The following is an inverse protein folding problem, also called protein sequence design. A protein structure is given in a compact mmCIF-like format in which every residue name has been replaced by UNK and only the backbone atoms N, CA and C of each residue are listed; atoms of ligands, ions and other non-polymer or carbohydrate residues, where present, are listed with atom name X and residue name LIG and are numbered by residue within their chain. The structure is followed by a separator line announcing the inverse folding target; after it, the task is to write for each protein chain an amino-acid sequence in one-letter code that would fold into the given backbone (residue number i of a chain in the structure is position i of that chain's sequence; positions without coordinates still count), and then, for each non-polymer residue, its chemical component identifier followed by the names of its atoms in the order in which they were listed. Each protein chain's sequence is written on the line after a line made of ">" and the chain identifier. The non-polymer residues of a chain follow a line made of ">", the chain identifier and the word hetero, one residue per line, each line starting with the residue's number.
data_IF_578338493800
#
_entry.id   IF_578338493800
#
_cell.length_a   1.000
_cell.length_b   1.000
_cell.length_c   1.000
_cell.angle_alpha   90.00
_cell.angle_beta   90.00
_cell.angle_gamma   90.00
#
_symmetry.space_group_name_H-M   'P 1'
#
loop_
_entity.id
_entity.type
_entity.pdbx_description
1 polymer ?
#
# COMPACT_ATOMS: atom_id res chain seq x y z
N UNK A 1 27.92 -8.50 5.83
CA UNK A 1 28.36 -7.47 5.26
C UNK A 1 28.17 -7.87 3.93
N UNK A 2 27.20 -7.71 2.65
CA UNK A 2 27.45 -8.46 1.86
C UNK A 2 28.38 -7.78 0.71
N UNK A 3 29.09 -9.29 -0.34
CA UNK A 3 29.84 -8.43 -1.25
C UNK A 3 29.49 -7.42 -2.30
N UNK A 4 30.55 -6.43 -2.59
CA UNK A 4 30.24 -5.28 -3.55
C UNK A 4 29.45 -6.04 -4.66
N UNK A 5 29.57 -7.08 -5.55
CA UNK A 5 29.99 -7.46 -6.58
C UNK A 5 28.55 -8.62 -7.00
N UNK A 6 27.44 -8.70 -5.55
CA UNK A 6 26.48 -9.46 -5.62
C UNK A 6 25.63 -9.41 -6.71
N UNK A 7 25.40 -9.75 -7.49
CA UNK A 7 23.85 -9.70 -8.70
C UNK A 7 22.63 -9.12 -8.09
N UNK A 8 21.76 -8.05 -8.49
CA UNK A 8 20.53 -7.62 -7.68
C UNK A 8 19.72 -8.33 -7.06
N UNK A 9 19.76 -9.93 -8.54
CA UNK A 9 18.60 -10.56 -8.36
C UNK A 9 19.20 -11.88 -7.14
N UNK A 10 20.43 -12.12 -6.81
CA UNK A 10 20.93 -12.54 -5.38
C UNK A 10 20.89 -11.68 -4.45
N UNK A 11 20.76 -10.59 -4.28
CA UNK A 11 20.29 -9.69 -3.54
C UNK A 11 19.23 -9.47 -2.76
N UNK A 12 18.17 -10.06 -4.04
CA UNK A 12 16.81 -9.98 -3.75
C UNK A 12 16.43 -11.17 -2.89
N UNK A 13 16.82 -12.29 -3.00
CA UNK A 13 16.80 -13.44 -2.73
C UNK A 13 17.89 -14.02 -1.19
N UNK A 14 19.05 -13.11 -0.65
CA UNK A 14 19.96 -13.31 0.09
C UNK A 14 19.27 -13.10 1.06
N UNK A 15 19.82 -14.36 2.12
CA UNK A 15 19.06 -13.99 3.83
C UNK A 15 19.17 -12.68 4.18
N UNK A 16 18.80 -12.09 4.98
CA UNK A 16 18.83 -10.77 5.18
C UNK A 16 19.44 -10.96 6.67
N UNK A 17 20.87 -10.60 7.28
CA UNK A 17 21.17 -10.84 8.76
C UNK A 17 21.39 -9.81 9.48
N UNK A 18 21.29 -8.40 9.29
CA UNK A 18 21.44 -7.43 10.35
C UNK A 18 20.04 -6.35 10.01
N UNK A 19 19.76 -5.68 10.81
CA UNK A 19 18.89 -4.73 10.77
C UNK A 19 18.74 -3.64 9.48
N UNK A 20 20.08 -3.39 9.74
CA UNK A 20 20.44 -2.14 8.43
C UNK A 20 20.04 -2.93 7.42
N UNK A 21 20.28 -4.05 6.68
CA UNK A 21 20.60 -4.43 5.31
C UNK A 21 18.83 -5.17 5.65
N UNK A 22 18.05 -5.46 6.68
CA UNK A 22 16.72 -5.29 6.54
C UNK A 22 15.83 -3.65 6.17
N UNK A 23 16.37 -2.82 6.87
CA UNK A 23 15.78 -1.54 6.51
C UNK A 23 16.49 -0.85 5.54
N UNK A 24 17.47 -1.08 4.91
CA UNK A 24 17.89 -0.84 3.26
C UNK A 24 16.65 -1.34 2.40
N UNK A 25 16.51 -3.00 2.34
CA UNK A 25 15.39 -3.56 1.45
C UNK A 25 13.89 -2.73 1.96
N UNK A 26 14.05 -2.48 3.00
CA UNK A 26 12.49 -1.90 3.34
C UNK A 26 12.10 -0.87 1.97
N UNK A 27 13.29 -0.12 2.48
CA UNK A 27 13.58 1.45 1.54
C UNK A 27 13.33 1.21 0.10
N UNK A 28 14.16 0.16 -0.47
CA UNK A 28 14.21 -0.55 -1.76
C UNK A 28 12.79 -0.55 -2.27
N UNK A 29 12.10 -1.02 -1.08
CA UNK A 29 10.66 -1.67 -1.79
C UNK A 29 10.00 -0.65 -1.91
N UNK A 30 9.93 0.30 -1.07
CA UNK A 30 9.24 1.78 -0.87
C UNK A 30 9.59 2.01 -1.79
N UNK A 31 10.85 2.59 -2.36
CA UNK A 31 11.38 3.14 -3.73
C UNK A 31 10.91 2.67 -4.55
N UNK A 32 11.01 1.66 -5.02
CA UNK A 32 9.85 0.48 -6.04
C UNK A 32 8.25 0.76 -6.06
N UNK A 33 8.06 0.70 -5.09
CA UNK A 33 6.22 0.79 -5.21
C UNK A 33 6.03 2.42 -5.58
N UNK A 34 6.57 3.62 -5.23
CA UNK A 34 6.78 5.05 -5.60
C UNK A 34 6.78 4.69 -7.31
N UNK A 35 8.35 4.17 -7.71
CA UNK A 35 8.30 4.29 -8.50
C UNK A 35 7.77 3.52 -10.15
N UNK A 36 6.72 2.53 -9.57
CA UNK A 36 5.81 1.90 -10.39
C UNK A 36 4.48 2.55 -10.04
N UNK A 37 4.23 3.10 -9.27
CA UNK A 37 2.89 3.79 -9.47
C UNK A 37 3.21 5.28 -10.40
N UNK A 38 4.26 5.79 -9.71
CA UNK A 38 4.86 6.96 -10.49
C UNK A 38 4.79 6.65 -12.83
N UNK A 39 5.48 5.50 -12.64
CA UNK A 39 5.49 4.98 -14.53
C UNK A 39 4.09 4.81 -14.97
N UNK A 40 3.13 4.08 -14.05
CA UNK A 40 1.97 3.93 -14.06
C UNK A 40 1.82 5.28 -14.66
N UNK A 41 1.63 6.17 -13.72
CA UNK A 41 0.96 7.40 -13.86
C UNK A 41 0.85 7.59 -15.01
N UNK A 42 2.14 8.39 -15.61
CA UNK A 42 2.80 8.70 -16.83
C UNK A 42 2.19 7.55 -17.83
N UNK A 43 1.99 6.31 -17.77
CA UNK A 43 1.47 5.42 -18.98
C UNK A 43 -0.04 5.88 -18.91
N UNK A 44 -1.00 5.91 -18.20
CA UNK A 44 -2.37 6.26 -18.07
C UNK A 44 -2.63 7.55 -18.04
N UNK A 45 -2.14 8.32 -18.26
CA UNK A 45 -1.78 10.14 -17.90
C UNK A 45 -1.89 10.19 -19.20
N UNK A 46 -1.10 10.14 -20.18
CA UNK A 46 -0.05 10.37 -21.24
C UNK A 46 -0.07 9.70 -22.35
N UNK A 47 -0.57 8.10 -22.58
CA UNK A 47 -0.33 7.22 -23.27
C UNK A 47 -1.59 6.10 -23.31
N UNK A 48 -2.64 6.13 -22.62
CA UNK A 48 -3.18 5.28 -22.23
C UNK A 48 -4.81 6.02 -22.10
N UNK A 49 -4.93 7.66 -22.45
CA UNK A 49 -5.71 8.22 -22.15
C UNK A 49 -6.95 8.01 -21.06
N UNK A 50 -6.72 6.76 -19.99
CA UNK A 50 -7.97 6.26 -19.42
C UNK A 50 -7.76 6.55 -17.66
N UNK A 51 -8.24 7.82 -17.45
CA UNK A 51 -8.40 8.10 -15.79
C UNK A 51 -8.90 7.43 -14.30
N UNK A 52 -9.67 6.52 -15.34
CA UNK A 52 -10.52 5.36 -14.45
C UNK A 52 -9.27 4.16 -14.10
N UNK A 53 -8.70 4.04 -14.68
CA UNK A 53 -7.18 2.91 -13.95
C UNK A 53 -6.37 3.36 -13.76
N UNK A 54 -6.30 4.78 -14.23
CA UNK A 54 -5.38 5.76 -13.31
C UNK A 54 -5.22 5.59 -11.79
N UNK A 55 -6.05 5.85 -11.24
CA UNK A 55 -6.44 6.20 -9.90
C UNK A 55 -6.53 5.33 -8.65
N UNK A 56 -7.17 4.21 -8.96
CA UNK A 56 -6.67 3.26 -7.95
C UNK A 56 -5.31 2.66 -7.35
N UNK A 57 -4.63 1.64 -8.85
CA UNK A 57 -3.81 0.85 -8.42
C UNK A 57 -2.31 1.85 -8.55
N UNK A 58 -2.17 3.17 -8.83
CA UNK A 58 -1.28 3.81 -8.85
C UNK A 58 -0.86 4.70 -7.46
N UNK A 59 -2.05 5.29 -6.69
CA UNK A 59 -2.55 5.96 -4.95
C UNK A 59 -2.05 4.75 -4.29
N UNK A 60 -3.07 3.63 -4.47
CA UNK A 60 -2.41 2.71 -3.29
C UNK A 60 -1.08 2.23 -3.60
N UNK A 61 -0.59 2.08 -4.80
CA UNK A 61 1.17 1.76 -4.48
C UNK A 61 1.38 2.60 -3.68
N UNK A 62 1.24 4.51 -4.87
CA UNK A 62 1.90 5.45 -3.60
C UNK A 62 1.58 5.20 -2.09
N UNK A 63 0.44 5.14 -1.72
CA UNK A 63 0.40 5.06 -0.37
C UNK A 63 1.03 4.17 0.40
N UNK A 64 1.15 2.36 -0.12
CA UNK A 64 1.98 1.41 0.38
C UNK A 64 3.69 1.96 0.36
N UNK A 65 4.26 2.34 -0.29
CA UNK A 65 5.29 2.89 -0.49
C UNK A 65 5.66 3.84 0.81
N UNK A 66 4.65 4.57 0.94
CA UNK A 66 4.56 5.66 1.98
C UNK A 66 4.37 4.89 3.00
N UNK A 67 3.97 4.70 3.43
CA UNK A 67 3.39 3.85 4.75
C UNK A 67 4.62 2.53 5.24
N UNK A 68 5.31 2.06 4.17
CA UNK A 68 6.41 1.06 4.28
C UNK A 68 7.25 1.61 5.06
N UNK A 69 7.60 3.04 3.96
CA UNK A 69 9.03 3.80 4.38
C UNK A 69 8.85 4.31 5.55
N UNK A 70 7.70 4.83 6.45
CA UNK A 70 7.69 5.50 7.61
C UNK A 70 7.21 4.69 8.58
N UNK A 71 6.38 3.92 8.54
CA UNK A 71 6.12 2.96 9.95
C UNK A 71 6.37 2.08 9.74
N UNK A 72 7.17 1.42 8.50
CA UNK A 72 7.57 0.21 8.48
C UNK A 72 6.11 -1.34 9.45
N UNK A 73 5.15 -0.33 8.85
CA UNK A 73 3.88 -1.48 9.35
C UNK A 73 3.76 -3.03 9.00
N UNK A 74 4.20 -4.01 9.73
CA UNK A 74 3.90 -5.68 9.48
C UNK A 74 2.26 -5.55 9.21
N UNK A 75 1.31 -4.64 9.63
CA UNK A 75 -0.28 -4.79 8.71
C UNK A 75 0.30 -4.07 7.33
N UNK A 76 0.65 -2.89 6.55
CA UNK A 76 0.70 -2.64 5.77
C UNK A 76 1.78 -3.61 4.52
N UNK A 77 2.55 -4.19 5.07
CA UNK A 77 2.90 -4.61 4.05
C UNK A 77 2.11 -5.87 3.81
N UNK A 78 1.32 -7.11 4.48
CA UNK A 78 0.23 -7.96 4.41
C UNK A 78 -0.34 -7.46 3.09
N UNK A 79 -0.98 -6.27 3.52
CA UNK A 79 -1.88 -6.01 2.92
C UNK A 79 -1.59 -5.75 1.38
N UNK A 80 -0.44 -5.06 1.56
CA UNK A 80 0.39 -5.14 0.03
C UNK A 80 0.48 -6.36 -0.62
N UNK A 81 0.74 -7.51 0.47
CA UNK A 81 0.56 -8.36 -0.24
C UNK A 81 -0.81 -9.16 -0.94
N UNK A 82 -1.81 -9.22 -0.29
CA UNK A 82 -3.40 -9.25 -0.42
C UNK A 82 -3.22 -8.73 -1.74
N UNK A 83 -3.25 -7.05 -1.94
CA UNK A 83 -3.55 -6.33 -3.00
C UNK A 83 -2.67 -6.88 -4.43
N UNK A 84 -1.93 -7.09 -4.13
CA UNK A 84 -0.86 -7.44 -5.21
C UNK A 84 -1.59 -9.21 -5.74
N UNK A 85 -2.25 -9.79 -4.61
CA UNK A 85 -3.10 -11.06 -5.18
C UNK A 85 -4.17 -11.00 -5.73
N UNK A 86 -4.96 -9.84 -5.51
CA UNK A 86 -6.14 -9.02 -6.28
C UNK A 86 -5.27 -8.54 -7.90
N UNK A 87 -4.42 -7.49 -7.78
CA UNK A 87 -3.81 -7.95 -9.16
C UNK A 87 -3.72 -8.63 -9.70
N UNK A 88 -2.60 -10.27 -9.45
CA UNK A 88 -2.53 -10.74 -10.26
C UNK A 88 -3.78 -11.54 -10.63
N UNK A 89 -4.69 -11.83 -10.07
CA UNK A 89 -5.89 -12.86 -9.98
C UNK A 89 -6.88 -11.69 -11.14
N UNK A 90 -6.93 -10.19 -10.71
CA UNK A 90 -8.10 -10.13 -11.76
C UNK A 90 -6.99 -9.89 -13.43
N UNK A 91 -5.62 -9.44 -13.17
CA UNK A 91 -4.88 -9.50 -14.53
C UNK A 91 -4.56 -10.95 -15.66
N UNK A 92 -4.98 -11.93 -14.89
CA UNK A 92 -5.05 -12.90 -15.42
C UNK A 92 -6.44 -13.33 -16.16
N UNK A 93 -7.38 -13.21 -15.14
CA UNK A 93 -8.71 -13.16 -15.76
C UNK A 93 -8.98 -12.62 -17.00
N UNK A 94 -8.75 -11.33 -16.99
CA UNK A 94 -8.47 -10.15 -18.22
C UNK A 94 -7.65 -10.87 -19.22
N UNK A 95 -6.18 -11.57 -19.11
CA UNK A 95 -5.72 -12.07 -20.21
C UNK A 95 -6.65 -13.96 -20.25
N UNK A 96 -7.26 -14.03 -19.65
CA UNK A 96 -8.34 -15.29 -20.85
C UNK A 96 -9.68 -14.69 -21.21
N UNK A 97 -9.66 -13.47 -20.81
CA UNK A 97 -11.25 -12.55 -21.70
C UNK A 97 -11.98 -12.96 -20.78
N UNK A 98 -12.48 -13.05 -19.24
CA UNK A 98 -12.86 -13.58 -18.94
C UNK A 98 -13.71 -12.55 -18.11
N UNK A 99 -12.83 -11.30 -17.61
CA UNK A 99 -12.94 -10.41 -17.07
C UNK A 99 -12.70 -8.56 -17.83
N UNK A 100 -13.34 -7.99 -18.01
CA UNK A 100 -12.78 -6.45 -18.58
C UNK A 100 -12.98 -5.51 -17.90
N UNK A 101 -11.44 -4.95 -17.70
CA UNK A 101 -10.63 -4.32 -16.80
C UNK A 101 -9.66 -4.53 -15.15
N UNK A 102 -9.34 -5.12 -15.72
CA UNK A 102 -7.62 -5.82 -14.91
C UNK A 102 -6.55 -5.31 -15.85
N UNK A 103 -5.44 -5.55 -14.98
CA UNK A 103 -3.98 -4.99 -15.86
C UNK A 103 -3.83 -5.71 -16.75
N UNK A 104 -3.27 -5.79 -17.91
CA UNK A 104 -2.87 -6.04 -19.17
C UNK A 104 -1.10 -6.69 -19.38
N UNK A 105 -0.57 -6.35 -18.08
CA UNK A 105 0.70 -6.74 -17.76
C UNK A 105 0.89 -7.46 -17.25
N UNK A 106 0.42 -9.16 -16.65
CA UNK A 106 0.92 -9.95 -16.40
C UNK A 106 2.34 -10.38 -15.78
N UNK A 107 3.45 -9.80 -16.41
CA UNK A 107 4.88 -9.55 -15.61
C UNK A 107 4.78 -8.72 -14.51
N UNK A 108 4.23 -7.07 -14.80
CA UNK A 108 4.35 -6.63 -13.83
C UNK A 108 3.40 -6.95 -12.42
N UNK A 109 2.20 -7.62 -12.91
CA UNK A 109 1.53 -8.38 -11.56
C UNK A 109 2.24 -9.14 -10.82
N UNK A 110 3.57 -10.44 -11.63
CA UNK A 110 4.40 -11.31 -11.10
C UNK A 110 5.25 -10.55 -9.97
N UNK A 111 5.90 -9.46 -10.87
CA UNK A 111 7.03 -8.63 -9.95
C UNK A 111 6.60 -8.45 -8.84
N UNK A 112 5.33 -7.18 -9.09
CA UNK A 112 4.98 -7.15 -7.76
C UNK A 112 4.65 -7.85 -6.56
N UNK A 113 4.05 -9.31 -7.11
CA UNK A 113 3.73 -9.99 -6.20
C UNK A 113 4.73 -10.74 -5.78
N UNK A 114 6.04 -10.79 -6.02
CA UNK A 114 7.41 -11.11 -5.60
C UNK A 114 8.03 -10.27 -4.44
N UNK A 115 8.04 -9.01 -4.84
CA UNK A 115 8.48 -7.97 -4.23
C UNK A 115 7.63 -7.81 -2.86
N UNK A 116 6.20 -8.34 -3.14
CA UNK A 116 5.04 -7.76 -1.67
C UNK A 116 5.25 -9.39 -0.86
N UNK A 117 5.59 -10.29 -1.17
CA UNK A 117 6.52 -11.25 -0.38
C UNK A 117 7.43 -11.26 -0.05
N UNK A 118 8.29 -11.18 -0.83
CA UNK A 118 9.91 -10.30 0.02
C UNK A 118 9.88 -9.72 0.88
N UNK A 119 9.27 -8.47 0.94
CA UNK A 119 9.43 -7.63 1.62
C UNK A 119 8.49 -7.77 2.77
N UNK A 120 7.10 -8.58 2.89
CA UNK A 120 6.63 -9.35 4.15
C UNK A 120 7.76 -9.92 4.82
N UNK A 121 8.18 -11.14 3.93
CA UNK A 121 9.53 -11.18 4.61
C UNK A 121 10.52 -10.66 5.50
N UNK A 122 11.16 -9.69 4.87
CA UNK A 122 11.80 -8.88 5.64
C UNK A 122 11.73 -8.00 6.09
N UNK A 123 10.23 -7.65 6.24
CA UNK A 123 9.11 -6.89 7.67
C UNK A 123 9.72 -7.47 8.57
N UNK A 124 8.77 -8.57 8.44
CA UNK A 124 9.32 -9.68 9.92
C UNK A 124 10.43 -9.96 10.37
N UNK A 125 11.26 -10.31 9.56
CA UNK A 125 12.43 -10.06 10.06
C UNK A 125 13.51 -9.05 10.42
N UNK A 126 13.35 -7.97 10.17
CA UNK A 126 13.37 -6.72 10.92
C UNK A 126 12.80 -6.75 12.24
N UNK A 127 11.55 -6.41 12.65
CA UNK A 127 10.86 -6.90 13.89
C UNK A 127 11.23 -8.06 14.82
N UNK A 128 12.01 -9.05 14.39
CA UNK A 128 12.41 -10.12 14.97
C UNK A 128 13.87 -9.20 15.38
N UNK A 129 14.83 -8.94 14.41
CA UNK A 129 16.04 -8.49 14.80
C UNK A 129 15.60 -7.32 16.23
N UNK A 130 15.13 -6.62 15.85
CA UNK A 130 15.07 -5.80 16.55
C UNK A 130 14.45 -5.54 17.73
N UNK A 131 13.75 -6.74 18.28
CA UNK A 131 12.96 -7.73 19.20
C UNK A 131 11.55 -6.66 19.71
N UNK A 132 11.28 -5.95 18.33
CA UNK A 132 9.85 -5.28 18.91
C UNK A 132 8.95 -6.37 18.69
N UNK A 133 8.32 -6.09 20.14
CA UNK A 133 6.67 -6.76 20.87
C UNK A 133 5.64 -6.30 20.25
N UNK A 134 4.79 -6.92 19.79
CA UNK A 134 3.45 -6.66 18.78
C UNK A 134 2.43 -5.96 19.72
N UNK A 135 2.14 -4.92 20.20
CA UNK A 135 0.68 -4.54 21.60
C UNK A 135 -0.49 -4.75 20.37
N UNK A 136 -1.01 -5.89 20.58
CA UNK A 136 -2.37 -6.24 19.85
C UNK A 136 -3.12 -5.16 20.25
N UNK A 137 -3.78 -4.61 21.54
CA UNK A 137 -4.49 -3.26 22.41
C UNK A 137 -4.45 -2.45 21.07
N UNK A 138 -2.89 -1.54 20.95
CA UNK A 138 -2.29 -0.91 20.48
C UNK A 138 -2.58 -0.64 18.70
N UNK A 139 -2.93 -2.05 18.27
CA UNK A 139 -3.49 -2.61 17.01
C UNK A 139 -4.76 -2.25 16.81
N UNK A 140 -5.72 -2.68 17.40
CA UNK A 140 -6.87 -3.08 17.30
C UNK A 140 -7.54 -1.26 17.79
N UNK A 141 -6.55 -0.41 18.99
CA UNK A 141 -7.22 1.07 18.91
C UNK A 141 -7.28 1.39 17.69
N UNK A 142 -5.70 1.45 17.32
CA UNK A 142 -5.73 2.28 15.76
C UNK A 142 -6.46 2.00 14.70
N UNK A 143 -6.59 0.30 14.23
CA UNK A 143 -7.51 0.16 13.39
C UNK A 143 -9.04 0.20 13.70
N UNK A 144 -9.70 0.40 14.76
CA UNK A 144 -10.77 1.02 14.81
C UNK A 144 -11.16 2.50 14.65
N UNK A 145 -9.74 2.94 15.18
CA UNK A 145 -9.84 4.64 15.00
C UNK A 145 -9.50 4.94 13.61
N UNK A 146 -8.79 4.09 12.72
CA UNK A 146 -8.51 4.61 11.62
C UNK A 146 -10.07 4.08 10.54
N UNK A 147 -10.71 3.29 11.09
CA UNK A 147 -12.31 2.97 10.08
C UNK A 147 -13.13 3.98 10.51
N UNK A 148 -13.25 4.58 11.93
CA UNK A 148 -13.82 5.30 12.06
C UNK A 148 -13.62 6.60 11.14
N UNK A 149 -12.54 6.92 11.62
CA UNK A 149 -12.08 8.71 10.76
C UNK A 149 -12.02 8.29 9.18
N UNK A 150 -11.83 7.01 8.12
CA UNK A 150 -12.17 6.88 7.27
C UNK A 150 -13.86 6.88 6.72
N UNK A 151 -14.27 6.51 7.67
CA UNK A 151 -15.95 6.42 7.30
C UNK A 151 -16.49 7.89 7.01
N UNK A 152 -16.16 8.02 8.29
CA UNK A 152 -16.40 9.85 8.33
C UNK A 152 -15.78 10.78 7.40
N UNK A 153 -14.77 10.50 6.44
CA UNK A 153 -14.28 10.85 5.72
C UNK A 153 -14.94 11.00 4.47
N UNK A 154 -14.81 9.26 4.14
CA UNK A 154 -15.51 8.78 2.75
C UNK A 154 -16.82 9.57 2.89
N UNK A 155 -17.95 9.33 4.17
CA UNK A 155 -19.14 9.82 3.97
C UNK A 155 -19.04 11.37 3.71
N UNK A 156 -18.49 12.05 4.35
CA UNK A 156 -18.27 13.46 3.94
C UNK A 156 -17.98 13.67 2.79
N UNK A 157 -16.82 13.05 1.80
CA UNK A 157 -16.44 13.58 0.51
C UNK A 157 -17.99 12.88 -0.23
N UNK A 158 -18.50 11.97 0.12
CA UNK A 158 -20.13 11.62 -0.75
C UNK A 158 -20.94 12.49 -0.33
N UNK A 159 -21.33 12.93 0.23
CA UNK A 159 -22.04 13.55 1.01
C UNK A 159 -21.65 15.38 -0.01
N UNK A 160 -20.72 15.77 0.31
CA UNK A 160 -20.15 17.02 -0.25
C UNK A 160 -20.52 16.39 -2.20
N UNK A 161 -19.47 15.56 -2.14
CA UNK A 161 -20.10 15.61 -3.50
C UNK A 161 -21.88 15.35 -4.64
N UNK A 162 -22.43 14.87 -3.88
CA UNK A 162 -24.04 15.02 -3.70
C UNK A 162 -24.53 16.18 -3.74
N UNK A 163 -24.04 17.07 -2.98
CA UNK A 163 -24.38 18.42 -2.89
C UNK A 163 -23.77 19.20 -4.04
N UNK A 164 -22.78 19.28 -4.62
CA UNK A 164 -22.31 19.79 -5.34
C UNK A 164 -22.81 19.14 -6.77
N UNK A 165 -22.98 18.42 -6.97
CA UNK A 165 -23.27 17.78 -8.37
C UNK A 165 -25.28 18.34 -8.44
N UNK A 166 -26.00 18.12 -7.17
CA UNK A 166 -27.12 18.92 -7.13
C UNK A 166 -27.26 20.32 -7.84
N UNK A 167 -26.70 20.81 -7.05
CA UNK A 167 -26.12 22.27 -7.16
C UNK A 167 -25.90 22.37 -8.41
N UNK A 168 -25.00 21.79 -8.79
CA UNK A 168 -24.52 21.61 -10.62
C UNK A 168 -26.17 21.25 -11.67
N UNK A 169 -26.95 21.03 -10.82
CA UNK A 169 -27.72 20.52 -11.84
C UNK A 169 -27.52 19.01 -12.67
N UNK A 170 -26.24 18.04 -12.46
CA UNK A 170 -26.07 16.99 -12.60
C UNK A 170 -26.92 15.73 -12.39
N UNK A 171 -27.50 14.99 -12.93
CA UNK A 171 -28.77 13.92 -12.63
C UNK A 171 -28.10 12.75 -12.19
N UNK A 172 -27.26 12.64 -13.68
CA UNK A 172 -26.54 10.90 -13.62
C UNK A 172 -25.31 11.21 -13.71
N UNK A 173 -24.87 10.36 -12.76
CA UNK A 173 -23.33 10.25 -12.11
C UNK A 173 -23.02 9.39 -12.91
N UNK A 174 -21.32 9.79 -13.68
CA UNK A 174 -20.88 8.58 -14.13
C UNK A 174 -19.92 7.88 -13.50
N UNK A 175 -19.90 6.66 -14.10
CA UNK A 175 -19.59 5.42 -13.17
C UNK A 175 -18.09 5.59 -12.61
N UNK A 176 -16.77 6.44 -13.25
CA UNK A 176 -15.89 6.67 -12.57
C UNK A 176 -15.98 7.32 -11.26
N UNK A 177 -17.11 8.41 -11.24
CA UNK A 177 -17.37 9.00 -9.75
C UNK A 177 -17.93 8.39 -9.16
N UNK A 178 -18.72 7.10 -9.50
CA UNK A 178 -19.12 6.17 -8.38
C UNK A 178 -17.78 5.54 -7.83
N UNK A 179 -16.87 4.98 -8.45
CA UNK A 179 -15.99 4.14 -8.12
C UNK A 179 -15.27 5.38 -7.51
N UNK A 180 -14.86 6.54 -7.52
CA UNK A 180 -13.71 7.01 -6.48
C UNK A 180 -14.32 7.26 -5.09
N UNK A 181 -15.83 7.56 -5.08
CA UNK A 181 -16.34 7.28 -4.13
C UNK A 181 -16.39 6.21 -2.82
N UNK A 182 -16.38 5.42 -3.89
CA UNK A 182 -16.91 3.95 -2.86
C UNK A 182 -15.02 3.80 -2.75
N UNK A 183 -13.96 4.10 -3.26
CA UNK A 183 -12.73 3.43 -3.11
C UNK A 183 -12.06 4.58 -2.43
N UNK A 184 -12.73 5.72 -1.59
CA UNK A 184 -12.13 6.57 -0.90
C UNK A 184 -12.22 6.23 0.53
N UNK A 185 -13.05 5.18 0.70
CA UNK A 185 -13.09 5.02 2.28
C UNK A 185 -12.19 3.88 2.46
N UNK A 186 -11.44 2.63 1.81
CA UNK A 186 -10.33 2.35 1.88
C UNK A 186 -8.84 2.55 1.44
N UNK A 187 -8.79 3.24 0.86
CA UNK A 187 -7.74 4.50 0.37
C UNK A 187 -7.54 5.20 1.88
N UNK A 188 -8.61 6.09 2.65
CA UNK A 188 -8.41 6.87 3.78
C UNK A 188 -8.15 6.23 4.52
N UNK A 189 -8.90 4.69 5.15
CA UNK A 189 -7.92 3.65 5.93
C UNK A 189 -6.59 3.59 5.71
N UNK A 190 -5.97 2.96 4.78
CA UNK A 190 -4.53 3.17 4.67
C UNK A 190 -3.75 4.62 5.05
N UNK A 191 -3.91 5.74 4.61
CA UNK A 191 -3.50 6.50 4.95
C UNK A 191 -3.88 7.10 6.57
N UNK A 192 -4.41 6.95 7.24
CA UNK A 192 -4.85 7.04 8.45
C UNK A 192 -3.89 5.76 9.41
N UNK A 193 -3.19 5.02 8.66
CA UNK A 193 -2.09 4.22 9.24
C UNK A 193 -1.03 4.90 9.46
N UNK A 194 -0.78 6.09 8.42
CA UNK A 194 0.45 6.97 8.58
C UNK A 194 0.87 6.99 9.61
N UNK A 195 1.67 6.97 10.54
CA UNK A 195 2.26 7.43 11.57
C UNK A 195 3.24 9.07 11.87
N UNK A 196 2.68 9.75 10.60
CA UNK A 196 2.67 11.08 11.04
C UNK A 196 1.40 12.06 11.42
N UNK A 197 0.35 10.47 11.69
CA UNK A 197 -0.81 11.60 12.19
C UNK A 197 -0.80 11.39 14.25
N UNK A 198 -1.66 12.34 14.38
CA UNK A 198 -1.04 12.84 16.18
C UNK A 198 -1.25 11.35 16.86
N UNK A 199 -2.61 10.94 16.38
CA UNK A 199 -3.16 9.51 17.26
C UNK A 199 -1.61 8.17 16.89
N UNK A 200 -1.30 8.51 16.02
CA UNK A 200 -0.29 7.38 15.52
C UNK A 200 1.35 7.42 16.57
N UNK A 201 1.51 8.66 16.44
CA UNK A 201 2.68 9.51 17.28
C UNK A 201 2.59 8.76 18.80
N UNK A 202 1.45 8.86 19.39
CA UNK A 202 1.90 9.01 20.88
C UNK A 202 2.07 7.59 21.74
N UNK A 203 1.57 6.50 21.34
CA UNK A 203 2.14 5.27 21.78
C UNK A 203 2.89 4.17 20.84
N UNK A 204 4.22 3.63 21.55
CA UNK A 204 4.75 2.94 20.62
C UNK A 204 3.74 1.53 20.55
N UNK A 205 4.09 1.46 18.96
CA UNK A 205 3.38 0.15 18.93
C UNK A 205 4.15 -1.23 18.69
N UNK A 206 5.35 -1.15 19.44
CA UNK A 206 6.36 -1.57 19.57
C UNK A 206 7.17 -1.36 20.98
N UNK A 207 6.99 -1.73 21.84
CA UNK A 207 8.26 -1.95 23.09
C UNK A 207 9.11 -2.49 22.60
N UNK A 208 10.25 -1.36 23.03
CA UNK A 208 11.90 -2.34 22.59
C UNK A 208 11.90 -3.31 23.86
N UNK A 209 12.50 -4.10 23.88
CA UNK A 209 12.49 -5.70 25.04
C UNK A 209 13.78 -4.27 25.55
N UNK A 210 13.58 -3.77 26.83
CA UNK A 210 14.79 -3.48 27.93
C UNK A 210 14.23 -4.59 28.30
N UNK A 211 15.65 -5.16 28.21
CA UNK A 211 16.67 -6.41 28.62
C UNK A 211 18.16 -6.50 27.91
N UNK A 212 18.29 -4.82 28.71
CA UNK A 212 20.22 -4.58 29.06
C UNK A 212 20.18 -4.10 30.07
N UNK A 213 19.99 -4.36 31.27
CA UNK A 213 20.66 -3.67 32.21
C UNK A 213 20.50 -4.77 33.70
#
# INVERSE_FOLDING_TARGET
>A
MLEPDMNLLKRFFSKIESPEEAEFFLNSSSYILVLIGFLQSILFTFLLGSFRNFYMDVLLLFIFGVVIRFSRSRVSVILLCIYSIIILLGTTLTWFGIAAGGGNNIFLALMLLLLSIRTVQVSFKFHMLRETKLVWKNILVRHLIAIGLAFVLSSSLFISFIMISKFLGITEMSSLHGEIIFESLPISYILLLLPGLPWAKKRRMYTFSESLS
#
